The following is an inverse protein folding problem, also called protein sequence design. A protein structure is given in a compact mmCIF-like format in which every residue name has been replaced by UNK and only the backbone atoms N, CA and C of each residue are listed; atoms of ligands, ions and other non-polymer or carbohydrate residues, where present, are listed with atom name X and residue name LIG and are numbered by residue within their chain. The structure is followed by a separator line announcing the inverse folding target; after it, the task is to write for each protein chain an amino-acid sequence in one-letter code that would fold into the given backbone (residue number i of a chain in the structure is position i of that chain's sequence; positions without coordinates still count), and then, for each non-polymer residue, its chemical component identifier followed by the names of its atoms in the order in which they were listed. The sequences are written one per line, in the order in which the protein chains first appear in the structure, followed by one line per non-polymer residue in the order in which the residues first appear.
data_IF_870101890311
#
_entry.id   IF_870101890311
#
_cell.length_a   1.000
_cell.length_b   1.000
_cell.length_c   1.000
_cell.angle_alpha   90.00
_cell.angle_beta   90.00
_cell.angle_gamma   90.00
#
_symmetry.space_group_name_H-M   'P 1'
#
loop_
_entity.id
_entity.type
_entity.pdbx_description
1 polymer ?
#
# COMPACT_ATOMS: atom_id res chain seq x y z
N UNK A 1 -4.87 8.79 -13.02
CA UNK A 1 -4.32 7.70 -13.45
C UNK A 1 -5.05 6.93 -12.30
N UNK A 2 -5.25 5.71 -13.48
CA UNK A 2 -6.10 3.88 -12.50
C UNK A 2 -5.31 3.84 -11.79
N UNK A 3 -6.26 3.23 -10.75
CA UNK A 3 -5.15 2.34 -9.50
C UNK A 3 -4.48 1.56 -10.56
N UNK A 4 -4.69 0.72 -11.43
CA UNK A 4 -4.03 -0.71 -11.76
C UNK A 4 -2.74 -0.23 -12.13
N UNK A 5 -2.70 0.93 -13.14
CA UNK A 5 -2.09 1.65 -13.37
C UNK A 5 0.01 2.45 -12.62
N UNK A 6 -0.99 2.56 -11.07
CA UNK A 6 -0.07 3.35 -9.78
C UNK A 6 0.51 1.95 -9.30
N UNK A 7 -0.31 0.91 -9.36
CA UNK A 7 0.18 -0.41 -8.58
C UNK A 7 1.04 -1.49 -9.94
N UNK A 8 0.78 -1.06 -10.82
CA UNK A 8 1.97 -1.38 -12.09
C UNK A 8 3.53 -0.70 -11.56
N UNK A 9 2.95 0.82 -11.62
CA UNK A 9 4.42 1.77 -11.55
C UNK A 9 4.92 0.81 -10.10
N UNK A 10 4.57 0.54 -8.88
CA UNK A 10 4.73 0.25 -7.23
C UNK A 10 5.80 -0.96 -7.61
N UNK A 11 5.30 -1.96 -8.40
CA UNK A 11 5.70 -3.33 -8.77
C UNK A 11 6.78 -3.12 -9.51
N UNK A 12 7.19 -2.38 -10.21
CA UNK A 12 8.18 -1.84 -11.43
C UNK A 12 9.50 -1.14 -10.81
N UNK A 13 9.29 -0.39 -9.78
CA UNK A 13 9.73 0.38 -9.46
C UNK A 13 10.41 -0.73 -8.19
N UNK A 14 9.81 -1.19 -7.50
CA UNK A 14 9.98 -1.68 -6.13
C UNK A 14 11.20 -2.67 -6.88
N UNK A 15 10.87 -3.43 -7.69
CA UNK A 15 11.68 -4.81 -8.80
C UNK A 15 13.10 -3.87 -9.09
N UNK A 16 12.64 -2.84 -9.85
CA UNK A 16 14.22 -2.32 -9.66
C UNK A 16 15.09 -1.50 -8.98
N UNK A 17 14.59 -1.55 -8.31
CA UNK A 17 15.51 -1.31 -6.77
C UNK A 17 15.82 -2.26 -6.15
N UNK A 18 15.55 -3.70 -6.88
CA UNK A 18 16.12 -4.63 -5.97
C UNK A 18 15.49 -5.43 -5.01
N UNK A 19 14.37 -4.69 -4.56
CA UNK A 19 13.78 -5.63 -3.90
C UNK A 19 12.22 -6.41 -4.30
N UNK A 20 11.88 -6.74 -2.98
CA UNK A 20 10.49 -7.85 -3.34
C UNK A 20 9.16 -7.24 -3.22
N UNK A 21 8.16 -7.68 -3.87
CA UNK A 21 6.90 -7.15 -3.73
C UNK A 21 5.50 -8.04 -3.77
N UNK A 22 4.98 -8.17 -2.81
CA UNK A 22 4.16 -9.18 -3.48
C UNK A 22 2.50 -8.78 -3.25
N UNK A 23 1.82 -9.68 -4.02
CA UNK A 23 -0.04 -9.03 -4.07
C UNK A 23 -0.48 -9.85 -2.42
N UNK A 24 -0.89 -9.25 -1.36
CA UNK A 24 -1.86 -9.59 -0.30
C UNK A 24 -3.41 -9.73 -0.49
N UNK A 25 -3.57 -10.85 0.13
CA UNK A 25 -4.65 -11.03 0.24
C UNK A 25 -5.27 -12.23 1.50
N UNK A 26 -6.03 -11.35 2.73
CA UNK A 26 -6.66 -11.88 3.73
C UNK A 26 -7.73 -13.32 3.22
N UNK A 27 -7.42 -14.13 4.21
CA UNK A 27 -8.54 -15.71 3.92
C UNK A 27 -9.42 -15.18 4.69
N UNK A 28 -10.41 -15.41 4.86
CA UNK A 28 -11.29 -15.36 5.67
C UNK A 28 -11.61 -13.94 6.51
N UNK A 29 -11.54 -12.89 6.19
CA UNK A 29 -11.66 -11.82 6.70
C UNK A 29 -11.03 -10.39 5.61
N UNK A 30 -11.96 -9.69 5.52
CA UNK A 30 -11.72 -8.13 4.79
C UNK A 30 -10.63 -7.22 5.44
N UNK A 31 -9.93 -6.37 4.16
CA UNK A 31 -9.87 -5.16 4.45
C UNK A 31 -8.21 -5.10 4.56
N UNK A 32 -7.85 -6.67 3.68
CA UNK A 32 -6.19 -6.14 3.36
C UNK A 32 -5.48 -4.90 2.92
N UNK A 33 -4.49 -4.73 2.74
CA UNK A 33 -3.70 -4.01 1.86
C UNK A 33 -3.43 -5.08 0.65
N UNK A 34 -2.97 -3.80 -0.81
CA UNK A 34 -3.21 -4.31 -1.59
C UNK A 34 -2.05 -5.30 -1.90
N UNK A 35 -0.69 -4.51 -1.43
CA UNK A 35 0.84 -5.22 -1.52
C UNK A 35 1.50 -5.25 -0.54
N UNK A 36 2.28 -5.91 0.19
CA UNK A 36 3.63 -6.16 0.93
C UNK A 36 5.14 -5.78 -0.10
N UNK A 37 5.57 -4.98 0.37
CA UNK A 37 6.84 -4.10 -0.03
C UNK A 37 7.97 -4.71 0.85
N UNK A 38 8.74 -5.10 0.41
CA UNK A 38 10.30 -5.62 0.80
C UNK A 38 11.30 -5.33 0.25
N UNK A 39 12.14 -3.97 0.63
CA UNK A 39 13.20 -3.67 -0.15
C UNK A 39 14.41 -3.16 1.57
N UNK A 40 15.29 -2.97 0.78
CA UNK A 40 16.69 -2.45 1.88
C UNK A 40 16.65 -0.98 2.14
N UNK A 41 16.62 -0.08 3.32
CA UNK A 41 16.73 1.38 3.58
C UNK A 41 15.50 1.29 3.50
N UNK A 42 14.17 0.78 3.25
CA UNK A 42 12.39 1.30 3.92
C UNK A 42 12.57 0.95 5.02
N UNK A 43 12.87 1.71 6.33
CA UNK A 43 12.54 1.84 8.03
C UNK A 43 12.70 0.64 8.41
N UNK A 44 13.91 -0.40 7.51
CA UNK A 44 14.04 -1.58 8.47
C UNK A 44 12.98 -2.96 8.37
N UNK A 45 11.79 -2.32 8.02
CA UNK A 45 10.51 -3.07 7.96
C UNK A 45 9.79 -3.34 6.53
N UNK A 46 9.31 -4.32 6.12
CA UNK A 46 8.31 -4.28 5.55
C UNK A 46 7.32 -3.34 5.48
N UNK A 47 6.69 -2.89 4.21
CA UNK A 47 5.44 -1.95 4.30
C UNK A 47 4.14 -2.52 3.61
N UNK A 48 3.33 -2.43 4.28
CA UNK A 48 2.05 -2.34 3.72
C UNK A 48 1.77 -1.28 2.95
N UNK A 49 0.99 -1.73 1.34
CA UNK A 49 0.81 -0.33 0.81
C UNK A 49 -0.41 -0.84 0.31
N UNK A 50 -1.26 0.39 0.21
CA UNK A 50 -2.76 0.07 -0.60
C UNK A 50 -2.70 1.43 -1.40
N UNK A 51 -3.60 0.88 -2.17
CA UNK A 51 -3.10 1.63 -3.82
C UNK A 51 -4.69 2.00 -4.43
N UNK A 52 -4.43 3.56 -4.47
CA UNK A 52 -5.93 4.31 -4.97
C UNK A 52 -5.56 4.81 -6.42
N UNK A 53 -6.64 5.01 -6.85
CA UNK A 53 -6.46 5.95 -8.24
C UNK A 53 -5.69 7.34 -7.59
N UNK A 54 -5.86 7.91 -8.90
CA UNK A 54 -5.16 9.17 -8.31
C UNK A 54 -5.96 10.40 -8.02
N UNK A 55 -5.77 11.07 -7.28
CA UNK A 55 -6.41 11.99 -6.13
C UNK A 55 -7.08 11.29 -5.12
N UNK A 56 -7.57 10.01 -5.06
CA UNK A 56 -8.77 9.36 -4.17
C UNK A 56 -7.52 9.11 -2.69
N UNK A 57 -6.36 9.21 -2.16
CA UNK A 57 -6.10 8.69 -1.35
C UNK A 57 -6.20 10.00 -0.21
N UNK A 58 -6.70 10.86 -0.62
CA UNK A 58 -6.90 12.57 0.07
C UNK A 58 -8.45 12.23 0.81
N UNK A 59 -9.17 10.87 0.05
CA UNK A 59 -10.66 11.19 0.78
C UNK A 59 -11.22 9.51 1.52
N UNK A 60 -9.55 8.73 1.14
CA UNK A 60 -9.75 7.47 2.23
C UNK A 60 -9.64 7.78 3.84
N UNK A 61 -10.35 7.10 4.25
CA UNK A 61 -11.60 5.98 4.13
C UNK A 61 -12.49 7.10 3.59
N UNK A 62 -13.49 6.44 2.95
CA UNK A 62 -14.59 7.92 1.98
C UNK A 62 -15.61 6.89 2.00
N UNK A 63 -15.77 5.64 1.76
CA UNK A 63 -17.17 4.10 1.14
C UNK A 63 -17.22 3.70 2.44
N UNK A 64 -18.40 2.92 2.42
CA UNK A 64 -18.47 1.38 3.51
C UNK A 64 -17.02 0.42 3.40
N UNK A 65 -16.91 0.29 1.98
CA UNK A 65 -15.72 -0.21 2.26
C UNK A 65 -14.29 -0.12 2.47
N UNK A 66 -13.87 1.19 1.93
CA UNK A 66 -12.70 1.88 2.49
C UNK A 66 -13.31 2.29 4.02
N UNK A 67 -13.54 2.33 4.64
CA UNK A 67 -13.90 2.36 6.07
C UNK A 67 -14.03 0.95 6.84
N UNK A 68 -13.96 -0.13 6.54
CA UNK A 68 -13.38 -1.02 6.58
C UNK A 68 -12.03 -1.61 6.87
N UNK A 69 -11.71 -1.02 5.24
CA UNK A 69 -10.34 -1.52 5.20
C UNK A 69 -9.34 -0.56 5.75
N UNK A 70 -9.87 0.79 6.04
CA UNK A 70 -9.47 1.73 7.48
C UNK A 70 -9.18 0.83 8.58
N UNK A 71 -10.26 0.08 8.80
CA UNK A 71 -10.31 -0.40 9.78
C UNK A 71 -9.26 -1.50 10.24
N UNK A 72 -9.37 -2.21 9.36
CA UNK A 72 -7.93 -3.52 9.61
C UNK A 72 -6.93 -2.47 9.15
N UNK A 73 -6.41 -1.20 8.43
CA UNK A 73 -4.94 -0.79 8.76
C UNK A 73 -5.02 -0.21 9.90
N UNK A 74 -5.71 -0.09 10.49
CA UNK A 74 -5.20 0.49 11.77
C UNK A 74 -5.23 -0.91 13.13
N UNK A 75 -6.06 -1.84 12.66
CA UNK A 75 -5.49 -2.79 13.47
C UNK A 75 -3.83 -3.30 13.42
N UNK A 76 -3.43 -3.14 12.20
CA UNK A 76 -2.50 -3.38 12.19
C UNK A 76 -1.39 -2.61 12.33
N UNK A 77 -1.60 -1.20 12.36
CA UNK A 77 -0.38 0.20 13.04
C UNK A 77 -0.57 -0.57 14.34
N UNK A 78 -1.88 -0.67 15.48
CA UNK A 78 -1.57 -0.81 16.13
C UNK A 78 -1.06 -1.96 17.15
N UNK A 79 -0.57 -3.10 16.25
CA UNK A 79 0.21 -3.89 16.55
C UNK A 79 1.90 -3.53 15.78
N UNK A 80 1.83 -2.62 15.14
CA UNK A 80 3.23 -1.94 14.86
C UNK A 80 3.93 -2.29 13.28
N UNK A 81 2.65 -2.09 12.34
CA UNK A 81 2.94 -2.36 10.82
C UNK A 81 2.92 -1.22 10.33
N UNK A 82 3.89 -0.92 9.45
CA UNK A 82 3.15 0.03 8.52
C UNK A 82 2.32 -0.16 7.35
N UNK A 83 1.65 0.84 7.49
CA UNK A 83 0.77 0.71 6.13
C UNK A 83 0.34 1.99 5.72
N UNK A 84 0.17 2.19 4.30
CA UNK A 84 0.25 3.36 3.57
C UNK A 84 -0.99 3.31 2.60
N UNK A 85 -1.24 4.26 2.48
CA UNK A 85 -2.35 4.64 1.02
C UNK A 85 -1.71 5.80 -0.02
N UNK A 86 -1.45 5.11 -0.95
CA UNK A 86 -0.66 5.83 -2.33
C UNK A 86 -1.37 6.24 -3.58
N UNK A 87 -1.59 7.28 -3.82
CA UNK A 87 -2.48 7.32 -5.31
C UNK A 87 -1.48 8.02 -6.28
N UNK A 88 -0.37 7.87 -6.30
CA UNK A 88 0.21 8.47 -7.20
C UNK A 88 1.78 8.20 -7.91
N UNK A 89 2.65 8.12 -8.74
CA UNK A 89 3.64 8.58 -9.09
C UNK A 89 4.78 8.93 -7.48
N UNK A 90 4.55 10.11 -7.39
CA UNK A 90 5.26 10.69 -6.79
C UNK A 90 5.25 10.40 -5.17
N UNK A 91 4.28 9.46 -4.94
CA UNK A 91 3.61 8.91 -3.44
C UNK A 91 4.55 7.38 -3.28
N UNK A 92 4.96 7.22 -4.60
CA UNK A 92 5.23 6.00 -4.15
C UNK A 92 7.07 6.56 -4.16
N UNK A 93 7.49 7.38 -5.31
CA UNK A 93 8.87 7.50 -5.23
C UNK A 93 9.17 8.03 -4.04
N UNK A 94 8.31 8.68 -3.30
CA UNK A 94 8.72 9.09 -2.01
C UNK A 94 8.85 8.39 -0.43
N UNK A 95 8.04 7.38 -0.95
CA UNK A 95 8.15 5.93 0.00
C UNK A 95 9.46 4.79 -0.50
N UNK A 96 9.74 5.07 -1.53
CA UNK A 96 10.96 4.23 -1.89
C UNK A 96 12.48 4.90 -1.45
N UNK A 97 13.21 4.25 -1.06
CA UNK A 97 14.77 5.06 -1.16
C UNK A 97 15.79 4.97 -2.42
#
# INVERSE_FOLDING_TARGET
MRESEIEQYLVAKVKEKGGEVRKVKWIGRNGAPDRLVMLKGIHNHAVWVELKAEGLAALFPHTPHERQQHREHERMRAVGQRVVVLDSYAGIDALLP
#
